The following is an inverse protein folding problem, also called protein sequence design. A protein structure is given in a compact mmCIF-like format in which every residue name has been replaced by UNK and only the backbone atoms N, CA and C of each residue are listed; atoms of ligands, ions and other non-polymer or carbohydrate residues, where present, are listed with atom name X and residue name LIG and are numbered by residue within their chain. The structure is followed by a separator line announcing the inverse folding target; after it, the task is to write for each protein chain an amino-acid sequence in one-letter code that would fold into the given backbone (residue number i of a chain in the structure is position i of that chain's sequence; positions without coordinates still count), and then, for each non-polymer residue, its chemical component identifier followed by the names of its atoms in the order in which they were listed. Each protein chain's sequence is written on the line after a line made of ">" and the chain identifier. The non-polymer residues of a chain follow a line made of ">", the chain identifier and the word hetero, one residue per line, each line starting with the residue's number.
data_IF_819389786367
#
_entry.id   IF_819389786367
#
_cell.length_a   1.000
_cell.length_b   1.000
_cell.length_c   1.000
_cell.angle_alpha   90.00
_cell.angle_beta   90.00
_cell.angle_gamma   90.00
#
_symmetry.space_group_name_H-M   'P 1'
#
loop_
_entity.id
_entity.type
_entity.pdbx_description
1 polymer ?
#
# COMPACT_ATOMS: atom_id res chain seq x y z
N UNK A 1 -61.23 -13.07 -28.19
CA UNK A 1 -59.83 -12.31 -27.28
C UNK A 1 -59.12 -12.22 -28.07
N UNK A 2 -58.91 -10.99 -28.96
CA UNK A 2 -57.57 -10.92 -29.33
C UNK A 2 -56.44 -10.41 -28.99
N UNK A 3 -55.49 -11.32 -28.73
CA UNK A 3 -53.98 -10.99 -28.18
C UNK A 3 -53.35 -10.65 -29.12
N UNK A 4 -53.35 -9.33 -28.66
CA UNK A 4 -52.38 -7.96 -28.99
C UNK A 4 -50.46 -8.64 -29.28
N UNK A 5 -50.58 -8.96 -30.61
CA UNK A 5 -49.00 -9.39 -30.92
C UNK A 5 -47.90 -8.63 -31.52
N UNK A 6 -47.99 -6.74 -30.83
CA UNK A 6 -47.47 -5.83 -31.28
C UNK A 6 -45.98 -5.71 -30.47
N UNK A 7 -45.83 -6.53 -29.38
CA UNK A 7 -44.45 -6.46 -28.46
C UNK A 7 -43.16 -7.29 -28.95
N UNK A 8 -43.56 -8.40 -30.22
CA UNK A 8 -42.51 -9.24 -30.18
C UNK A 8 -41.42 -8.94 -31.02
N UNK A 9 -41.98 -8.04 -32.04
CA UNK A 9 -40.65 -7.73 -32.85
C UNK A 9 -40.01 -6.47 -32.23
N UNK A 10 -39.95 -5.74 -31.27
CA UNK A 10 -38.90 -4.79 -30.79
C UNK A 10 -38.47 -5.31 -29.34
N UNK A 11 -38.87 -6.31 -29.22
CA UNK A 11 -38.52 -7.03 -27.47
C UNK A 11 -37.25 -7.47 -28.88
N UNK A 12 -36.71 -8.46 -29.44
CA UNK A 12 -35.46 -8.87 -29.97
C UNK A 12 -34.38 -7.73 -30.38
N UNK A 13 -34.43 -6.54 -30.36
CA UNK A 13 -33.84 -5.65 -30.95
C UNK A 13 -33.22 -4.88 -29.52
N UNK A 14 -34.17 -4.74 -28.75
CA UNK A 14 -34.18 -4.08 -27.22
C UNK A 14 -33.78 -5.32 -27.07
N UNK A 15 -33.76 -6.41 -26.49
CA UNK A 15 -32.97 -7.75 -25.60
C UNK A 15 -31.64 -7.79 -26.44
N UNK A 16 -30.93 -7.49 -27.51
CA UNK A 16 -29.75 -7.14 -27.70
C UNK A 16 -28.76 -6.20 -27.34
N UNK A 17 -29.57 -5.07 -27.59
CA UNK A 17 -29.32 -3.54 -27.08
C UNK A 17 -29.07 -4.36 -25.35
N UNK A 18 -29.91 -4.57 -24.75
CA UNK A 18 -29.41 -4.69 -23.36
C UNK A 18 -28.53 -5.66 -23.18
N UNK A 19 -28.43 -6.56 -23.48
CA UNK A 19 -27.50 -8.01 -23.11
C UNK A 19 -26.12 -7.32 -23.60
N UNK A 20 -26.15 -6.45 -24.70
CA UNK A 20 -25.01 -5.07 -25.39
C UNK A 20 -24.59 -4.55 -24.07
N UNK A 21 -25.09 -3.81 -23.70
CA UNK A 21 -24.95 -2.81 -21.91
C UNK A 21 -24.62 -3.49 -21.06
N UNK A 22 -24.84 -4.98 -20.59
CA UNK A 22 -24.89 -5.82 -19.74
C UNK A 22 -23.25 -6.37 -20.14
N UNK A 23 -22.99 -6.63 -21.09
CA UNK A 23 -21.78 -6.91 -21.60
C UNK A 23 -20.81 -6.00 -21.31
N UNK A 24 -20.79 -4.70 -21.75
CA UNK A 24 -19.85 -3.49 -21.64
C UNK A 24 -20.12 -3.47 -19.96
N UNK A 25 -20.76 -3.24 -19.38
CA UNK A 25 -21.06 -3.00 -17.58
C UNK A 25 -19.58 -4.23 -17.64
N UNK A 26 -19.86 -5.34 -17.42
CA UNK A 26 -18.99 -6.11 -17.14
C UNK A 26 -17.77 -6.28 -17.06
N UNK A 27 -17.52 -5.27 -19.25
CA UNK A 27 -16.14 -5.30 -19.34
C UNK A 27 -15.39 -4.34 -18.57
N UNK A 28 -15.94 -3.03 -18.04
CA UNK A 28 -15.29 -1.95 -17.93
C UNK A 28 -14.72 -2.53 -16.12
N UNK A 29 -16.44 -2.83 -15.39
CA UNK A 29 -15.60 -3.69 -14.23
C UNK A 29 -14.87 -4.17 -14.26
N UNK A 30 -14.60 -5.75 -14.86
CA UNK A 30 -13.06 -6.04 -15.32
C UNK A 30 -11.67 -5.64 -15.65
N UNK A 31 -12.31 -4.30 -16.74
CA UNK A 31 -10.66 -3.45 -16.49
C UNK A 31 -10.55 -2.99 -15.43
N UNK A 32 -11.18 -2.38 -14.49
CA UNK A 32 -11.15 -1.45 -13.34
C UNK A 32 -10.62 -2.96 -12.32
N UNK A 33 -10.78 -3.84 -12.10
CA UNK A 33 -10.35 -5.22 -11.56
C UNK A 33 -9.02 -5.13 -11.68
N UNK A 34 -8.89 -5.35 -13.04
CA UNK A 34 -7.72 -5.73 -13.16
C UNK A 34 -6.82 -4.62 -13.19
N UNK A 35 -6.60 -3.14 -13.49
CA UNK A 35 -5.84 -2.48 -13.26
C UNK A 35 -5.48 -1.92 -11.81
N UNK A 36 -6.62 -2.17 -11.05
CA UNK A 36 -6.67 -2.11 -9.69
C UNK A 36 -5.55 -3.15 -9.19
N UNK A 37 -6.31 -4.70 -9.79
CA UNK A 37 -4.98 -5.64 -9.40
C UNK A 37 -3.41 -5.20 -9.78
N UNK A 38 -3.09 -5.12 -10.65
CA UNK A 38 -1.75 -5.10 -11.34
C UNK A 38 -1.30 -3.83 -10.53
N UNK A 39 -1.67 -2.29 -10.20
CA UNK A 39 -1.30 -1.89 -9.56
C UNK A 39 -0.69 -1.86 -8.67
N UNK A 40 -1.70 -2.66 -7.57
CA UNK A 40 -1.32 -3.28 -5.97
C UNK A 40 -0.22 -4.21 -6.44
N UNK A 41 -0.03 -5.06 -7.09
CA UNK A 41 0.92 -5.93 -6.93
C UNK A 41 2.30 -4.82 -7.28
N UNK A 42 2.18 -4.51 -7.89
CA UNK A 42 3.44 -2.96 -8.33
C UNK A 42 3.89 -2.76 -7.30
N UNK A 43 2.78 -1.72 -6.97
CA UNK A 43 3.30 -0.81 -5.67
C UNK A 43 3.90 -2.00 -4.57
N UNK A 44 3.72 -2.86 -4.10
CA UNK A 44 3.73 -4.16 -3.26
C UNK A 44 5.43 -4.29 -3.37
N UNK A 45 5.32 -4.76 -4.91
CA UNK A 45 6.94 -5.11 -5.04
C UNK A 45 7.95 -3.68 -5.25
N UNK A 46 7.06 -2.50 -5.45
CA UNK A 46 8.50 -1.48 -5.27
C UNK A 46 8.80 -1.03 -3.53
N UNK A 47 7.25 -1.09 -2.70
CA UNK A 47 7.42 -1.29 -1.45
C UNK A 47 9.02 -2.32 -0.91
N UNK A 48 8.31 -3.29 -1.46
CA UNK A 48 9.70 -4.31 -1.24
C UNK A 48 10.57 -4.25 -1.71
N UNK A 49 11.33 -3.72 -2.70
CA UNK A 49 12.22 -3.17 -3.28
C UNK A 49 13.00 -2.24 -2.68
N UNK A 50 12.08 -1.36 -2.21
CA UNK A 50 12.57 0.02 -1.54
C UNK A 50 13.00 -0.34 0.12
N UNK A 51 12.01 -1.17 1.16
CA UNK A 51 12.20 -1.72 2.14
C UNK A 51 13.87 -2.47 2.30
N UNK A 52 13.88 -3.56 1.42
CA UNK A 52 15.22 -4.16 1.49
C UNK A 52 16.27 -3.42 1.22
N UNK A 53 16.36 -2.42 0.22
CA UNK A 53 17.10 -1.58 -0.20
C UNK A 53 17.25 -0.87 0.94
N UNK A 54 16.73 -0.44 1.97
CA UNK A 54 16.71 0.76 2.88
C UNK A 54 18.07 -0.02 4.32
N UNK A 55 17.26 -1.33 4.24
CA UNK A 55 17.85 -2.31 5.06
C UNK A 55 19.13 -2.89 4.73
N UNK A 56 19.75 -2.83 3.38
CA UNK A 56 21.08 -2.91 3.04
C UNK A 56 21.59 -1.61 3.23
N UNK A 57 21.33 -0.56 3.11
CA UNK A 57 21.54 0.48 3.31
C UNK A 57 21.98 1.07 5.30
N UNK A 58 21.17 0.62 5.54
CA UNK A 58 21.30 0.55 7.11
C UNK A 58 22.61 -0.27 7.84
N UNK A 59 22.40 -1.52 6.97
CA UNK A 59 23.69 -2.58 7.70
C UNK A 59 24.80 -2.08 7.17
N UNK A 60 25.30 -1.45 5.47
CA UNK A 60 26.11 -0.99 5.20
C UNK A 60 26.89 0.49 6.67
N UNK A 61 25.87 0.67 7.08
CA UNK A 61 26.44 1.72 8.19
C UNK A 61 26.45 3.46 7.11
N UNK A 62 25.12 3.30 6.53
CA UNK A 62 25.60 4.32 4.98
C UNK A 62 24.49 5.35 6.05
N UNK A 63 25.11 6.41 6.03
CA UNK A 63 24.20 7.65 7.00
C UNK A 63 22.99 8.66 5.91
N UNK A 64 23.32 8.45 4.74
CA UNK A 64 22.09 8.83 3.77
C UNK A 64 21.37 8.02 2.68
N UNK A 65 20.51 7.52 2.39
CA UNK A 65 19.79 6.60 1.45
C UNK A 65 18.93 7.33 0.87
N UNK A 66 18.40 7.25 -0.53
CA UNK A 66 17.64 7.73 -0.95
C UNK A 66 16.48 6.79 -1.71
N UNK A 67 15.17 6.76 -1.48
CA UNK A 67 13.76 5.50 -1.29
C UNK A 67 12.86 5.85 -2.42
N UNK A 68 12.92 4.78 -3.02
CA UNK A 68 11.53 4.95 -4.43
C UNK A 68 10.57 4.13 -3.57
N UNK A 69 9.42 4.58 -2.89
CA UNK A 69 8.32 4.15 -2.42
C UNK A 69 7.25 4.69 -3.50
N UNK A 70 6.19 3.57 -3.19
CA UNK A 70 5.10 4.01 -3.69
C UNK A 70 4.65 5.48 -3.63
N UNK A 71 3.69 6.47 -4.54
CA UNK A 71 2.93 7.66 -4.01
C UNK A 71 2.43 7.00 -3.27
N UNK A 72 1.86 8.32 -2.24
CA UNK A 72 0.60 8.13 -0.71
C UNK A 72 1.04 6.62 0.36
N UNK A 73 1.98 5.74 0.04
CA UNK A 73 2.59 4.97 0.87
C UNK A 73 3.47 5.75 1.95
N UNK A 74 3.47 5.20 3.49
CA UNK A 74 4.60 5.79 4.26
C UNK A 74 5.89 4.66 5.09
N UNK A 75 6.53 5.18 5.53
CA UNK A 75 7.50 4.50 5.96
C UNK A 75 7.09 4.36 7.88
N UNK A 76 6.94 3.15 8.32
CA UNK A 76 7.14 3.33 10.02
C UNK A 76 7.20 2.47 10.45
N UNK A 77 7.77 2.98 11.85
CA UNK A 77 8.63 1.79 12.28
C UNK A 77 7.91 1.29 13.73
N UNK A 78 8.27 0.23 14.31
CA UNK A 78 7.00 -0.17 15.57
C UNK A 78 8.21 -0.86 16.77
N UNK A 79 8.53 -0.07 17.56
CA UNK A 79 9.52 -0.19 18.45
C UNK A 79 8.86 -0.69 19.51
N UNK A 80 7.70 -0.42 19.88
CA UNK A 80 7.24 -0.94 21.15
C UNK A 80 5.87 -2.15 20.86
N UNK A 81 6.21 -2.99 21.57
CA UNK A 81 4.96 -4.18 21.18
C UNK A 81 3.46 -3.99 21.96
N UNK A 82 3.09 -2.63 21.63
CA UNK A 82 1.80 -2.80 22.46
C UNK A 82 0.95 -2.36 21.02
N UNK A 83 1.43 -2.06 20.01
CA UNK A 83 0.65 -1.95 18.41
C UNK A 83 1.59 -2.45 17.35
N UNK A 84 2.46 -3.35 17.49
CA UNK A 84 2.89 -4.30 16.71
C UNK A 84 1.98 -4.94 15.76
N UNK A 85 2.50 -4.35 14.15
CA UNK A 85 1.45 -5.73 13.48
C UNK A 85 1.65 -6.89 13.54
N UNK A 86 0.46 -7.74 13.11
CA UNK A 86 0.90 -9.34 13.14
C UNK A 86 1.78 -9.49 12.35
N UNK A 87 2.12 -9.26 11.40
CA UNK A 87 3.12 -10.03 10.46
C UNK A 87 4.54 -9.84 11.00
N UNK A 88 5.01 -8.65 12.25
CA UNK A 88 5.91 -8.20 12.93
C UNK A 88 6.17 -9.15 14.16
N UNK A 89 4.42 -9.02 14.86
CA UNK A 89 4.58 -10.38 16.12
C UNK A 89 4.80 -11.73 15.85
N UNK A 90 3.62 -12.28 14.70
CA UNK A 90 3.83 -13.40 14.21
C UNK A 90 5.38 -14.03 13.78
N UNK A 91 6.06 -13.55 13.48
CA UNK A 91 7.45 -13.92 12.66
C UNK A 91 8.62 -13.68 14.17
N UNK A 92 7.30 -13.02 15.12
CA UNK A 92 8.69 -13.39 16.14
C UNK A 92 9.42 -11.48 16.81
N UNK A 93 9.36 -10.97 16.05
CA UNK A 93 10.26 -9.91 15.91
C UNK A 93 9.99 -8.65 17.11
N UNK A 94 10.93 -8.08 17.74
CA UNK A 94 10.53 -7.24 18.86
C UNK A 94 10.27 -6.06 18.19
N UNK A 95 11.17 -5.35 17.06
CA UNK A 95 10.98 -4.45 16.34
C UNK A 95 11.09 -4.60 14.52
N UNK A 96 10.27 -3.44 14.05
CA UNK A 96 9.98 -3.64 12.64
C UNK A 96 9.98 -2.43 11.79
N UNK A 97 10.37 -2.31 10.82
CA UNK A 97 10.19 -1.28 9.88
C UNK A 97 9.38 -1.54 8.56
N UNK A 98 8.09 -0.92 8.63
CA UNK A 98 7.09 -1.21 7.56
C UNK A 98 6.53 -0.34 6.62
N UNK A 99 6.79 -0.56 5.29
CA UNK A 99 6.58 0.18 4.47
C UNK A 99 4.80 0.02 3.94
N UNK A 100 3.37 1.08 3.91
CA UNK A 100 2.60 0.83 3.60
C UNK A 100 1.93 1.72 3.72
N UNK A 101 0.54 1.86 2.96
CA UNK A 101 -0.13 2.68 2.79
C UNK A 101 -1.12 3.09 3.68
N UNK A 102 -1.42 4.23 3.69
CA UNK A 102 -1.51 4.89 5.64
C UNK A 102 -3.36 5.00 5.29
N UNK A 103 -3.56 4.33 5.59
CA UNK A 103 -5.14 4.64 5.86
C UNK A 103 -5.15 5.87 7.37
N UNK A 104 -6.02 6.59 7.01
CA UNK A 104 -6.66 7.74 8.04
C UNK A 104 -6.96 7.09 9.22
N UNK A 105 -6.26 7.97 10.24
CA UNK A 105 -7.77 7.33 11.60
C UNK A 105 -6.26 6.82 12.46
N UNK A 106 -6.51 5.64 13.87
CA UNK A 106 -5.94 5.89 14.92
C UNK A 106 -4.66 4.49 13.92
N UNK A 107 -3.92 5.09 15.69
CA UNK A 107 -2.44 3.89 15.41
C UNK A 107 -2.81 2.33 15.28
N UNK A 108 -4.22 1.65 15.71
CA UNK A 108 -4.10 0.64 15.25
C UNK A 108 -4.82 0.30 14.29
N UNK A 109 -5.56 1.26 13.77
CA UNK A 109 -5.75 1.01 12.23
C UNK A 109 -5.13 0.72 11.39
N UNK A 110 -3.96 2.12 11.49
CA UNK A 110 -2.60 2.10 10.71
C UNK A 110 -1.91 0.81 10.88
N UNK A 111 -1.55 0.02 11.95
CA UNK A 111 -0.99 -1.03 12.28
C UNK A 111 -1.99 -2.21 11.42
N UNK A 112 -2.79 -2.44 11.54
CA UNK A 112 -3.84 -3.33 10.51
C UNK A 112 -3.57 -3.16 9.19
N UNK A 113 -3.22 -1.94 8.74
CA UNK A 113 -3.56 -1.59 7.35
C UNK A 113 -1.79 -2.28 6.49
N UNK A 114 -1.11 -2.34 7.45
CA UNK A 114 0.23 -2.16 6.88
C UNK A 114 0.35 -4.07 7.26
N UNK A 115 -0.77 -4.67 7.83
CA UNK A 115 -0.70 -6.21 8.01
C UNK A 115 -1.14 -6.32 6.44
N UNK A 116 -2.15 -5.95 6.09
CA UNK A 116 -3.33 -6.67 5.15
C UNK A 116 -2.55 -6.09 3.52
N UNK A 117 -1.80 -4.57 3.89
CA UNK A 117 -1.33 -4.30 2.20
C UNK A 117 -0.15 -3.34 2.35
N UNK A 118 0.65 -3.74 2.95
CA UNK A 118 1.98 -3.26 3.33
C UNK A 118 3.48 -4.36 3.45
N UNK A 119 4.26 -4.29 3.33
CA UNK A 119 5.30 -4.72 3.18
C UNK A 119 6.31 -4.76 4.53
N UNK A 120 6.71 -5.24 5.98
CA UNK A 120 7.29 -5.38 7.26
C UNK A 120 8.49 -6.01 7.26
N UNK A 121 9.51 -5.33 7.81
CA UNK A 121 11.07 -5.98 7.95
C UNK A 121 11.59 -6.02 9.09
N UNK A 122 12.43 -7.16 9.73
CA UNK A 122 13.05 -6.53 11.44
C UNK A 122 14.03 -5.71 11.30
N UNK A 123 13.82 -4.92 11.84
CA UNK A 123 14.82 -3.82 12.17
C UNK A 123 14.76 -2.94 13.20
N UNK A 124 15.66 -2.33 14.14
CA UNK A 124 15.94 -1.82 15.45
C UNK A 124 15.73 0.03 15.23
N UNK A 125 15.44 0.04 13.91
CA UNK A 125 16.08 1.66 13.44
C UNK A 125 14.34 2.17 13.94
N UNK A 126 14.20 3.23 14.60
CA UNK A 126 13.06 4.04 15.11
C UNK A 126 12.58 5.36 13.96
N UNK A 127 11.93 5.42 13.08
CA UNK A 127 11.46 6.57 12.59
C UNK A 127 11.20 7.08 13.47
N UNK A 128 11.87 8.77 13.21
CA UNK A 128 12.12 9.63 14.48
C UNK A 128 10.47 10.22 15.16
N UNK A 129 9.44 9.99 14.38
CA UNK A 129 8.17 10.15 14.33
C UNK A 129 7.14 9.07 14.14
N UNK A 130 8.38 8.33 15.49
CA UNK A 130 7.44 6.74 15.53
C UNK A 130 5.81 6.81 15.78
N UNK A 131 5.00 6.05 15.09
CA UNK A 131 3.56 6.16 15.54
C UNK A 131 2.84 7.18 13.87
N UNK A 132 1.40 7.43 14.61
CA UNK A 132 0.95 8.39 13.31
C UNK A 132 1.68 9.18 12.71
N UNK A 133 3.09 9.56 13.18
CA UNK A 133 3.34 10.32 12.51
C UNK A 133 4.64 9.92 11.80
N UNK A 134 4.38 8.37 10.93
CA UNK A 134 4.99 8.12 9.82
C UNK A 134 5.36 8.76 8.58
N UNK A 135 6.24 8.59 8.53
CA UNK A 135 7.12 9.68 6.55
C UNK A 135 6.27 9.73 5.64
N UNK A 136 5.21 10.69 5.31
CA UNK A 136 4.85 10.71 4.44
C UNK A 136 5.52 11.52 3.29
N UNK A 137 5.21 10.48 2.00
CA UNK A 137 5.94 10.78 0.74
C UNK A 137 5.20 11.34 -0.13
N UNK A 138 5.66 12.79 -0.07
CA UNK A 138 4.74 14.00 -1.14
C UNK A 138 6.10 14.00 -2.56
N UNK A 139 6.93 13.83 -2.56
CA UNK A 139 7.92 13.77 -3.58
C UNK A 139 9.16 12.55 -3.57
N UNK A 140 9.13 12.04 -4.66
CA UNK A 140 10.31 10.70 -4.79
C UNK A 140 11.32 11.95 -5.49
N UNK A 141 13.11 11.06 -5.61
CA UNK A 141 13.35 10.27 -4.14
C UNK A 141 13.01 11.02 -3.05
N UNK A 142 12.93 10.15 -1.93
CA UNK A 142 12.84 10.12 -0.83
C UNK A 142 14.42 10.26 0.07
N UNK A 143 14.86 11.13 0.25
CA UNK A 143 16.20 11.20 1.33
C UNK A 143 15.86 11.23 2.24
N UNK A 144 16.45 10.08 3.14
CA UNK A 144 16.63 10.01 4.82
C UNK A 144 17.69 10.27 4.87
N UNK A 145 18.34 10.75 6.03
CA UNK A 145 19.47 10.64 6.95
C UNK A 145 18.65 9.44 8.38
N UNK A 146 19.98 8.77 7.94
CA UNK A 146 20.27 7.47 9.31
C UNK A 146 21.13 7.68 10.43
N UNK A 147 21.02 8.00 11.38
CA UNK A 147 21.65 8.34 12.65
C UNK A 147 21.73 6.47 13.14
N UNK A 148 23.10 6.70 12.82
CA UNK A 148 23.62 4.77 13.17
C UNK A 148 23.87 4.78 14.60
N UNK A 149 23.94 6.01 15.19
CA UNK A 149 24.24 5.57 16.77
C UNK A 149 23.05 5.62 17.77
N UNK A 150 21.92 6.71 17.49
CA UNK A 150 20.28 6.49 17.75
C UNK A 150 19.69 5.45 17.14
N UNK A 151 20.32 4.63 16.20
CA UNK A 151 18.93 4.25 15.57
C UNK A 151 17.74 4.54 15.01
N UNK A 152 18.33 5.91 14.32
CA UNK A 152 16.93 6.92 13.73
C UNK A 152 17.23 7.16 12.65
N UNK A 153 15.80 7.33 11.97
CA UNK A 153 15.08 7.59 10.70
C UNK A 153 14.54 8.83 10.68
N UNK A 154 15.17 9.55 9.70
CA UNK A 154 14.69 11.08 9.77
C UNK A 154 14.44 11.56 8.51
N UNK A 155 13.33 11.84 7.81
CA UNK A 155 13.41 12.90 6.22
C UNK A 155 14.01 13.72 6.33
N UNK A 156 15.03 13.89 5.26
CA UNK A 156 15.82 15.25 5.08
C UNK A 156 14.63 16.50 4.19
N UNK A 157 13.97 17.25 5.17
CA UNK A 157 13.56 18.41 4.29
C UNK A 157 14.40 19.01 3.51
N UNK A 158 14.27 19.64 2.33
CA UNK A 158 14.94 20.03 1.09
C UNK A 158 14.84 21.43 1.32
#
# INVERSE_FOLDING_TARGET
>A
MSLNKRGFLLGEETLKIIIAIIAISFLIYLLFSLYSANKTSKDLELAKSSLNHLIEEINSGSNVTEIYNPRTWVISSWPDNTYLPRECSNAGWDNCLCICNRPGGSVRTFAAACETKGICLENDFVVEHAGINAIEIKDLPLILTLNQENKIITQKEK
#
